data_IF_037116595735
#
_entry.id   IF_037116595735
#
_cell.length_a   1.000
_cell.length_b   1.000
_cell.length_c   1.000
_cell.angle_alpha   90.00
_cell.angle_beta   90.00
_cell.angle_gamma   90.00
#
_symmetry.space_group_name_H-M   'P 1'
#
loop_
_entity.id
_entity.type
_entity.pdbx_description
1 polymer ?
#
# COMPACT_ATOMS: atom_id res chain seq x y z
N UNK A 1 12.08 -7.37 -12.05
CA UNK A 1 12.94 -6.46 -11.39
C UNK A 1 12.45 -6.20 -10.13
N UNK A 2 13.20 -5.56 -9.42
CA UNK A 2 12.91 -5.39 -7.94
C UNK A 2 13.79 -3.87 -8.13
N UNK A 3 13.71 -2.93 -7.86
CA UNK A 3 13.92 -1.38 -7.84
C UNK A 3 13.51 -0.92 -6.32
N UNK A 4 14.96 -0.49 -5.51
CA UNK A 4 14.56 0.38 -4.51
C UNK A 4 14.43 1.59 -4.88
N UNK A 5 13.43 2.32 -4.57
CA UNK A 5 12.80 3.27 -4.59
C UNK A 5 13.31 4.68 -4.71
N UNK A 6 14.04 4.43 -2.90
CA UNK A 6 15.13 6.20 -2.94
C UNK A 6 16.38 6.04 -4.15
N UNK A 7 17.21 4.91 -3.87
CA UNK A 7 18.78 4.77 -4.66
C UNK A 7 18.42 4.49 -5.98
N UNK A 8 17.65 4.15 -6.63
CA UNK A 8 17.17 3.43 -7.75
C UNK A 8 17.74 1.94 -7.87
N UNK A 9 18.08 1.41 -7.17
CA UNK A 9 19.38 0.34 -7.27
C UNK A 9 18.35 -1.04 -7.73
N UNK A 10 19.03 -2.13 -8.82
CA UNK A 10 18.17 -3.10 -9.17
C UNK A 10 18.75 -4.06 -9.02
N UNK A 11 17.95 -4.41 -8.50
CA UNK A 11 18.16 -6.54 -8.47
C UNK A 11 17.39 -7.20 -9.44
N UNK A 12 18.13 -7.88 -10.30
CA UNK A 12 17.19 -8.88 -11.32
C UNK A 12 17.05 -10.68 -10.19
N UNK A 13 15.70 -10.99 -10.45
CA UNK A 13 15.58 -12.24 -10.10
C UNK A 13 15.02 -12.93 -11.35
N UNK A 14 15.84 -13.96 -11.78
CA UNK A 14 15.70 -15.16 -12.52
C UNK A 14 14.14 -15.80 -12.60
N UNK A 15 12.84 -15.81 -13.07
CA UNK A 15 12.27 -16.75 -12.84
C UNK A 15 12.73 -17.98 -14.10
N UNK A 16 11.78 -19.12 -13.99
CA UNK A 16 12.21 -20.28 -14.45
C UNK A 16 10.54 -20.27 -15.60
N UNK A 17 9.66 -19.57 -14.89
CA UNK A 17 8.30 -19.49 -15.39
C UNK A 17 7.87 -18.28 -15.62
N UNK A 18 6.56 -17.97 -15.90
CA UNK A 18 5.58 -17.24 -15.90
C UNK A 18 5.51 -16.77 -14.04
N UNK A 19 5.63 -15.02 -14.18
CA UNK A 19 4.89 -14.97 -12.80
C UNK A 19 3.33 -14.33 -12.34
N UNK A 20 3.09 -15.29 -11.67
CA UNK A 20 1.37 -15.06 -11.36
C UNK A 20 1.37 -14.01 -10.41
N UNK A 21 2.10 -14.09 -9.34
CA UNK A 21 1.80 -13.02 -8.07
C UNK A 21 2.65 -12.75 -7.70
N UNK A 22 3.32 -11.36 -7.10
CA UNK A 22 4.10 -10.65 -6.23
C UNK A 22 3.69 -10.14 -4.82
N UNK A 23 4.70 -10.20 -4.07
CA UNK A 23 4.12 -9.25 -2.71
C UNK A 23 5.36 -8.91 -2.32
N UNK A 24 5.32 -8.02 -1.58
CA UNK A 24 6.13 -7.50 -1.20
C UNK A 24 5.40 -6.25 0.48
N UNK A 25 7.01 -6.72 1.05
CA UNK A 25 7.13 -6.11 2.34
C UNK A 25 8.36 -6.00 3.06
N UNK A 26 8.37 -4.69 3.29
CA UNK A 26 9.94 -4.25 3.81
C UNK A 26 11.00 -5.33 2.87
N UNK A 27 11.80 -6.24 3.59
CA UNK A 27 12.98 -6.66 3.00
C UNK A 27 12.41 -8.35 2.64
N UNK A 28 11.57 -8.51 2.54
CA UNK A 28 11.01 -9.91 1.79
C UNK A 28 10.19 -9.71 0.98
N UNK A 29 10.29 -10.52 -0.36
CA UNK A 29 9.78 -10.38 -1.52
C UNK A 29 9.21 -11.65 -2.15
N UNK A 30 7.95 -12.02 -1.93
CA UNK A 30 7.32 -13.59 -2.61
C UNK A 30 7.16 -13.25 -3.95
N UNK A 31 7.42 -14.53 -4.63
CA UNK A 31 7.29 -14.58 -6.03
C UNK A 31 6.13 -15.94 -6.14
N UNK A 32 4.81 -15.69 -6.92
CA UNK A 32 4.10 -16.83 -7.04
C UNK A 32 4.31 -17.73 -8.94
N UNK A 33 4.87 -18.41 -9.08
CA UNK A 33 4.82 -18.70 -9.89
C UNK A 33 3.55 -20.23 -10.09
N UNK A 34 3.62 -20.59 -11.41
CA UNK A 34 2.74 -22.38 -11.62
C UNK A 34 3.49 -23.49 -10.74
N UNK A 35 2.34 -23.40 -9.26
CA UNK A 35 2.50 -24.67 -8.67
C UNK A 35 3.66 -24.63 -7.08
N UNK A 36 3.95 -22.80 -7.25
CA UNK A 36 5.35 -23.01 -6.22
C UNK A 36 5.31 -21.30 -6.14
N UNK A 37 5.64 -21.37 -4.84
CA UNK A 37 5.74 -19.83 -4.03
C UNK A 37 7.34 -19.72 -3.63
N UNK A 38 8.22 -18.42 -3.94
CA UNK A 38 9.49 -18.49 -3.80
C UNK A 38 9.63 -17.22 -2.63
N UNK A 39 9.95 -17.51 -1.45
CA UNK A 39 10.14 -15.89 -0.55
C UNK A 39 11.75 -15.93 -0.37
N UNK A 40 11.83 -14.33 -0.62
CA UNK A 40 13.38 -13.83 -1.09
C UNK A 40 13.75 -12.96 0.29
N UNK A 41 14.67 -12.97 0.20
CA UNK A 41 14.95 -11.94 1.13
C UNK A 41 16.12 -11.03 0.71
N UNK A 42 15.42 -9.71 0.57
CA UNK A 42 16.56 -8.73 -0.41
C UNK A 42 17.57 -7.92 0.71
N UNK A 43 18.37 -7.78 0.17
CA UNK A 43 19.59 -7.36 0.03
C UNK A 43 19.76 -5.89 1.04
N UNK A 44 20.26 -5.93 2.16
CA UNK A 44 20.23 -4.23 2.87
C UNK A 44 21.12 -3.49 2.10
N UNK A 45 20.60 -1.95 1.86
CA UNK A 45 21.18 -1.01 1.05
C UNK A 45 22.55 -1.42 1.50
N UNK A 46 23.66 -1.14 0.04
CA UNK A 46 24.81 -1.39 0.09
C UNK A 46 25.83 -2.26 -0.15
N UNK A 47 24.66 -3.31 -0.14
CA UNK A 47 25.75 -4.77 -0.22
C UNK A 47 25.98 -5.25 -1.74
N UNK A 48 27.06 -5.86 -1.75
CA UNK A 48 27.51 -6.52 -3.00
C UNK A 48 26.26 -7.08 -4.06
N UNK A 49 25.85 -6.87 -5.47
CA UNK A 49 24.78 -7.33 -5.36
C UNK A 49 24.80 -9.26 -6.45
N UNK A 50 25.09 -10.19 -5.08
CA UNK A 50 25.39 -11.34 -5.78
C UNK A 50 23.45 -11.86 -6.12
N UNK A 51 23.93 -12.73 -6.68
CA UNK A 51 22.84 -13.54 -7.36
C UNK A 51 21.69 -13.75 -6.19
N UNK A 52 20.61 -13.29 -5.88
CA UNK A 52 19.63 -13.69 -4.77
C UNK A 52 19.17 -14.73 -5.20
N UNK A 53 19.29 -16.03 -3.68
CA UNK A 53 18.59 -17.07 -4.01
C UNK A 53 17.61 -16.79 -2.98
N UNK A 54 16.28 -17.63 -3.53
CA UNK A 54 14.74 -17.42 -2.21
C UNK A 54 15.42 -18.26 -1.05
N UNK A 55 15.20 -17.42 -0.12
CA UNK A 55 15.01 -18.51 1.53
C UNK A 55 14.06 -19.71 1.39
N UNK A 56 12.96 -19.30 0.77
CA UNK A 56 12.04 -20.18 1.05
C UNK A 56 11.88 -21.03 -0.61
N UNK A 57 11.16 -22.36 -0.55
CA UNK A 57 11.05 -22.64 -1.75
C UNK A 57 9.48 -23.52 -1.58
N UNK A 58 8.42 -23.32 -2.06
CA UNK A 58 7.05 -24.07 -0.95
C UNK A 58 6.36 -24.78 -2.45
N UNK A 59 5.76 -25.91 -2.49
CA UNK A 59 4.88 -26.23 -3.12
C UNK A 59 3.18 -25.74 -2.49
N UNK A 60 2.74 -24.94 -3.95
CA UNK A 60 1.43 -23.91 -3.87
C UNK A 60 0.83 -23.74 -4.97
N UNK A 61 -0.13 -24.99 -5.19
CA UNK A 61 -0.77 -25.29 -6.02
C UNK A 61 -2.38 -24.47 -5.81
N UNK A 62 -2.51 -23.81 -4.99
CA UNK A 62 -3.63 -22.95 -4.64
C UNK A 62 -3.92 -21.94 -5.79
N UNK A 63 -5.05 -21.53 -6.23
CA UNK A 63 -4.95 -20.59 -7.09
C UNK A 63 -5.51 -19.14 -5.68
N UNK A 64 -4.81 -18.01 -5.97
CA UNK A 64 -5.24 -16.81 -5.41
C UNK A 64 -5.72 -15.43 -6.01
N UNK A 65 -6.86 -14.42 -5.39
CA UNK A 65 -6.70 -13.42 -6.12
C UNK A 65 -5.71 -12.35 -6.10
N UNK A 66 -5.28 -12.70 -4.04
CA UNK A 66 -4.12 -11.66 -3.94
C UNK A 66 -3.30 -12.49 -3.19
N UNK A 67 -2.38 -12.27 -3.49
CA UNK A 67 -0.83 -12.72 -2.35
C UNK A 67 -0.66 -11.55 -1.57
N UNK A 68 -0.02 -11.73 -0.27
CA UNK A 68 -0.18 -10.28 0.70
C UNK A 68 1.39 -11.35 1.87
N UNK A 69 1.86 -10.08 1.87
CA UNK A 69 3.55 -10.65 2.68
C UNK A 69 3.24 -10.33 4.10
N UNK A 70 3.79 -11.04 4.72
CA UNK A 70 4.16 -9.77 6.01
C UNK A 70 5.89 -10.12 6.58
N UNK A 71 6.80 -10.05 7.83
CA UNK A 71 7.88 -10.26 8.20
C UNK A 71 7.92 -11.86 8.17
N UNK A 72 6.98 -12.33 8.43
CA UNK A 72 7.35 -13.90 9.42
C UNK A 72 6.03 -14.92 8.77
N UNK A 73 5.57 -14.42 7.73
CA UNK A 73 3.89 -15.03 7.30
C UNK A 73 3.64 -14.35 5.70
N UNK A 74 2.85 -15.25 4.71
CA UNK A 74 2.23 -15.04 3.96
C UNK A 74 0.89 -15.37 3.72
N UNK A 75 -0.33 -14.41 3.33
CA UNK A 75 -1.62 -14.46 2.96
C UNK A 75 -2.06 -14.99 1.79
N UNK A 76 -2.98 -15.50 1.33
CA UNK A 76 -3.16 -16.14 0.54
C UNK A 76 -5.25 -15.29 0.21
N UNK A 77 -5.56 -14.39 -0.36
CA UNK A 77 -7.20 -14.03 -0.91
C UNK A 77 -7.84 -15.07 -1.49
N UNK A 78 -8.40 -15.79 -1.67
CA UNK A 78 -9.54 -15.94 -2.65
C UNK A 78 -11.02 -15.91 -1.84
N UNK A 79 -11.75 -14.98 -2.95
CA UNK A 79 -13.26 -14.59 -2.90
C UNK A 79 -13.26 -14.07 -1.51
N UNK A 80 -14.21 -14.81 -0.44
CA UNK A 80 -14.20 -14.10 0.71
C UNK A 80 -13.09 -14.46 1.96
N UNK A 81 -12.40 -15.70 1.73
CA UNK A 81 -11.59 -16.46 2.39
C UNK A 81 -10.06 -15.54 2.49
N UNK A 82 -9.45 -15.32 3.66
CA UNK A 82 -8.04 -14.72 3.97
C UNK A 82 -7.29 -15.68 4.76
N UNK A 83 -6.35 -16.47 4.12
CA UNK A 83 -5.49 -17.57 4.72
C UNK A 83 -4.26 -16.99 5.41
N UNK A 84 -3.91 -17.37 6.41
CA UNK A 84 -2.41 -17.03 6.98
C UNK A 84 -1.60 -18.45 6.98
N UNK A 85 -0.26 -18.67 6.20
CA UNK A 85 0.47 -19.27 6.52
C UNK A 85 1.60 -18.61 6.44
N UNK A 86 2.45 -19.82 7.73
CA UNK A 86 3.99 -19.53 7.99
C UNK A 86 5.06 -19.42 6.76
N UNK A 87 6.19 -18.79 6.86
CA UNK A 87 7.04 -19.36 5.92
C UNK A 87 7.23 -20.87 5.42
N UNK A 88 7.30 -21.75 6.46
CA UNK A 88 7.52 -23.28 6.25
C UNK A 88 6.18 -23.76 5.30
N UNK A 89 5.10 -22.94 5.10
CA UNK A 89 3.86 -23.84 3.94
C UNK A 89 3.14 -24.38 5.48
N UNK A 90 2.96 -24.14 6.60
CA UNK A 90 2.09 -24.39 7.22
C UNK A 90 0.62 -23.57 7.57
N UNK A 91 -0.17 -23.76 7.11
CA UNK A 91 -1.73 -22.78 7.13
C UNK A 91 -1.65 -23.08 8.81
N UNK A 92 -1.93 -21.40 9.37
CA UNK A 92 -1.88 -21.22 10.73
C UNK A 92 -3.02 -20.61 11.33
N UNK A 93 -3.45 -20.16 10.35
CA UNK A 93 -5.16 -19.47 10.40
C UNK A 93 -5.49 -19.01 8.99
N UNK A 94 -7.51 -18.79 9.63
CA UNK A 94 -8.04 -18.50 8.02
C UNK A 94 -9.53 -17.68 8.40
N UNK A 95 -9.22 -16.79 7.88
CA UNK A 95 -11.06 -15.73 8.06
C UNK A 95 -11.72 -15.78 6.68
N UNK A 96 -12.95 -15.66 7.41
CA UNK A 96 -13.89 -15.80 6.00
C UNK A 96 -14.66 -14.61 6.55
N UNK A 97 -15.00 -13.75 5.60
CA UNK A 97 -15.35 -12.34 5.55
C UNK A 97 -16.86 -12.12 5.20
N UNK A 98 -17.90 -11.08 5.41
CA UNK A 98 -19.06 -11.19 4.16
C UNK A 98 -19.54 -10.70 3.17
N UNK A 99 -17.95 -10.52 2.41
CA UNK A 99 -17.90 -10.47 0.76
C UNK A 99 -16.72 -10.55 0.61
N UNK A 100 -16.39 -10.45 -0.92
CA UNK A 100 -15.31 -10.80 -2.01
C UNK A 100 -14.18 -9.84 -1.36
N UNK A 101 -12.70 -10.18 -1.34
CA UNK A 101 -12.15 -9.81 -0.60
C UNK A 101 -11.39 -8.40 -2.01
N UNK A 102 -11.14 -7.60 -2.13
CA UNK A 102 -10.53 -6.76 -3.13
C UNK A 102 -9.59 -6.15 -3.38
N UNK A 103 -9.17 -5.47 -1.75
CA UNK A 103 -7.52 -5.30 -1.51
C UNK A 103 -7.17 -5.56 -0.46
N UNK A 104 -5.88 -5.41 0.18
CA UNK A 104 -5.67 -5.62 1.05
C UNK A 104 -4.28 -4.87 1.64
N UNK A 105 -4.28 -3.90 2.35
CA UNK A 105 -3.25 -3.12 2.42
C UNK A 105 -2.47 -3.94 3.97
N UNK A 106 -1.03 -4.01 4.27
CA UNK A 106 -0.13 -4.01 5.52
C UNK A 106 -0.41 -2.94 5.95
N UNK A 107 -1.09 -2.81 7.31
CA UNK A 107 -0.64 -1.47 8.06
C UNK A 107 0.81 -1.49 8.69
N UNK A 108 1.53 -2.48 9.16
CA UNK A 108 2.81 -3.11 9.70
C UNK A 108 1.99 -3.44 11.03
N UNK A 109 3.07 -3.39 12.41
CA UNK A 109 2.98 -3.83 13.58
C UNK A 109 4.71 -4.81 14.12
N UNK A 110 4.76 -5.06 15.05
CA UNK A 110 5.75 -5.81 15.33
C UNK A 110 5.30 -7.31 15.14
N UNK A 111 6.61 -8.30 14.37
CA UNK A 111 6.75 -9.42 13.71
C UNK A 111 6.04 -10.42 13.96
N UNK A 112 4.84 -10.72 13.20
CA UNK A 112 3.73 -11.89 13.25
C UNK A 112 2.33 -11.51 14.26
N UNK A 113 2.69 -10.24 14.47
CA UNK A 113 1.48 -9.08 14.96
C UNK A 113 1.04 -8.16 13.66
N UNK A 114 1.46 -8.24 12.98
CA UNK A 114 1.01 -7.32 11.93
C UNK A 114 -0.46 -6.68 11.61
N UNK A 115 -0.97 -5.58 11.42
CA UNK A 115 -2.18 -5.14 11.18
C UNK A 115 -2.65 -5.45 9.77
N UNK A 116 -3.39 -5.37 9.42
CA UNK A 116 -4.07 -5.02 7.92
C UNK A 116 -5.33 -5.06 8.06
N UNK A 117 -5.28 -3.89 6.63
CA UNK A 117 -6.51 -3.53 6.44
C UNK A 117 -7.15 -3.81 5.20
N UNK A 118 -8.36 -4.33 4.75
CA UNK A 118 -8.85 -5.03 3.84
C UNK A 118 -10.04 -4.45 3.37
N UNK A 119 -10.15 -3.74 1.99
CA UNK A 119 -10.88 -3.69 1.30
C UNK A 119 -12.41 -5.10 0.71
N UNK A 120 -13.39 -5.08 0.96
CA UNK A 120 -14.55 -5.75 0.24
C UNK A 120 -15.33 -4.76 -1.09
N UNK A 121 -15.95 -6.31 -1.87
CA UNK A 121 -16.80 -5.52 -2.92
C UNK A 121 -18.02 -4.91 -2.35
N UNK A 122 -18.52 -5.45 -1.40
CA UNK A 122 -19.74 -4.75 -0.76
C UNK A 122 -19.37 -3.36 -0.15
N UNK A 123 -18.02 -2.41 -0.51
CA UNK A 123 -17.85 -1.50 0.45
C UNK A 123 -17.29 -1.56 2.11
N UNK A 124 -17.14 -2.98 2.39
CA UNK A 124 -16.61 -2.66 3.70
C UNK A 124 -15.41 -2.74 4.35
N UNK A 125 -14.91 -1.88 4.75
CA UNK A 125 -13.30 -1.83 5.54
C UNK A 125 -13.21 -2.37 7.02
N UNK A 126 -12.40 -3.76 6.99
CA UNK A 126 -12.11 -4.21 8.22
C UNK A 126 -10.47 -4.16 8.52
N UNK A 127 -10.52 -4.25 9.78
CA UNK A 127 -8.88 -4.21 10.22
C UNK A 127 -8.58 -5.92 10.61
N UNK A 128 -8.21 -6.34 10.41
CA UNK A 128 -7.71 -7.87 10.78
C UNK A 128 -6.08 -7.59 11.31
N UNK A 129 -5.81 -8.16 12.39
CA UNK A 129 -4.43 -8.17 13.32
C UNK A 129 -4.12 -10.16 13.13
N UNK A 130 -2.95 -10.52 12.75
CA UNK A 130 -2.86 -11.79 12.38
C UNK A 130 -2.62 -12.86 13.75
N UNK A 131 -2.30 -11.76 14.29
CA UNK A 131 -2.65 -12.86 15.81
C UNK A 131 -3.62 -12.93 16.47
N UNK A 132 -4.90 -12.46 15.62
CA UNK A 132 -6.23 -12.36 16.44
C UNK A 132 -7.49 -13.03 15.40
N UNK A 133 -7.88 -13.97 15.43
CA UNK A 133 -9.32 -14.10 14.91
C UNK A 133 -10.51 -13.78 13.97
N UNK A 134 -10.51 -12.99 15.00
CA UNK A 134 -11.41 -11.55 15.03
C UNK A 134 -11.47 -10.41 14.32
N UNK A 135 -11.71 -10.14 13.10
CA UNK A 135 -11.53 -9.38 12.13
C UNK A 135 -12.75 -7.78 12.94
N UNK A 136 -12.31 -6.76 13.07
CA UNK A 136 -12.89 -5.45 13.14
C UNK A 136 -13.23 -4.76 11.96
N UNK A 137 -14.54 -4.18 11.86
CA UNK A 137 -15.44 -3.48 11.22
C UNK A 137 -14.74 -1.97 11.29
N UNK A 138 -14.35 -1.89 10.53
CA UNK A 138 -13.85 0.19 9.98
C UNK A 138 -15.35 0.80 9.96
N UNK A 139 -15.72 0.58 8.77
CA UNK A 139 -16.56 1.54 8.17
C UNK A 139 -17.07 0.51 6.68
N UNK A 140 -18.42 1.51 6.57
CA UNK A 140 -19.16 1.26 5.13
C UNK A 140 -18.91 2.09 4.18
N UNK A 141 -18.47 2.01 2.98
CA UNK A 141 -18.67 2.90 2.27
C UNK A 141 -19.40 2.39 1.12
N UNK A 142 -19.71 3.40 0.47
CA UNK A 142 -21.25 3.71 -0.17
C UNK A 142 -21.35 2.06 -1.58
N UNK A 143 -19.91 2.16 -2.43
CA UNK A 143 -19.56 1.70 -3.25
C UNK A 143 -18.59 -0.15 -3.18
N UNK A 144 -18.42 -0.63 -4.28
CA UNK A 144 -16.95 -1.40 -3.94
C UNK A 144 -15.62 -1.07 -3.76
N UNK A 145 -14.44 -1.38 -3.04
CA UNK A 145 -13.36 -0.89 -2.33
C UNK A 145 -12.46 -1.31 -3.30
N UNK A 146 -11.56 -0.39 -4.50
CA UNK A 146 -10.78 -0.48 -5.35
C UNK A 146 -9.83 -1.03 -5.09
N UNK A 147 -9.09 0.21 -4.19
CA UNK A 147 -7.97 0.49 -3.51
C UNK A 147 -8.09 0.97 -2.31
N UNK A 148 -7.19 1.20 -0.90
CA UNK A 148 -7.52 2.00 -0.22
C UNK A 148 -5.41 2.15 0.07
N UNK A 149 -5.70 3.32 1.16
CA UNK A 149 -4.15 3.53 1.71
C UNK A 149 -4.71 3.90 3.43
N UNK A 150 -3.91 3.99 4.36
CA UNK A 150 -3.70 4.78 5.77
C UNK A 150 -2.77 5.28 6.02
N UNK A 151 -2.81 6.36 6.48
CA UNK A 151 -2.19 7.48 6.96
C UNK A 151 -0.93 7.10 8.15
N UNK A 152 -0.47 7.70 7.88
CA UNK A 152 1.27 7.78 8.57
C UNK A 152 0.68 7.43 9.92
N UNK A 153 0.06 7.95 10.40
CA UNK A 153 -0.20 8.01 12.41
C UNK A 153 -1.51 7.26 12.28
N UNK A 154 -1.74 6.32 11.08
CA UNK A 154 -2.75 5.20 11.22
C UNK A 154 -4.65 5.65 11.67
N UNK A 155 -4.93 7.07 11.72
CA UNK A 155 -5.84 8.02 12.31
C UNK A 155 -6.96 8.09 10.90
N UNK A 156 -6.39 8.10 9.94
CA UNK A 156 -6.99 8.05 8.61
C UNK A 156 -7.20 7.39 7.90
N UNK A 157 -7.99 7.07 6.46
CA UNK A 157 -8.10 6.59 5.39
C UNK A 157 -8.81 6.38 4.53
N UNK A 158 -7.52 6.43 3.39
CA UNK A 158 -8.37 7.40 1.81
C UNK A 158 -8.78 5.68 1.08
N UNK A 159 -9.78 5.60 0.68
CA UNK A 159 -10.13 4.47 -0.36
C UNK A 159 -10.69 5.04 -1.95
N UNK A 160 -10.27 4.45 -2.54
CA UNK A 160 -10.70 4.53 -3.98
C UNK A 160 -11.74 3.33 -4.43
N UNK A 161 -13.19 3.79 -5.10
CA UNK A 161 -13.80 3.24 -5.10
C UNK A 161 -14.11 2.38 -6.92
N UNK A 162 -15.24 1.72 -7.01
CA UNK A 162 -15.53 1.53 -8.57
C UNK A 162 -16.02 2.66 -9.46
N UNK A 163 -16.62 3.39 -9.05
CA UNK A 163 -17.22 4.39 -9.42
C UNK A 163 -15.67 5.34 -9.26
N UNK A 164 -14.45 5.24 -9.62
CA UNK A 164 -13.43 6.63 -9.37
C UNK A 164 -13.40 7.38 -8.69
N UNK A 165 -14.03 7.24 -7.26
CA UNK A 165 -14.11 8.34 -6.45
C UNK A 165 -13.11 7.97 -5.08
N UNK A 166 -12.39 8.92 -5.07
CA UNK A 166 -11.98 8.74 -3.62
C UNK A 166 -12.45 9.88 -2.25
N UNK A 167 -12.39 8.79 -1.58
CA UNK A 167 -13.22 9.13 0.10
C UNK A 167 -12.05 9.47 0.68
N UNK A 168 -11.68 10.24 1.89
CA UNK A 168 -11.08 10.18 3.38
C UNK A 168 -11.99 9.68 4.29
N UNK A 169 -11.76 8.75 4.96
CA UNK A 169 -12.16 8.53 6.39
C UNK A 169 -11.47 8.95 7.65
N UNK A 170 -11.87 9.92 8.50
CA UNK A 170 -11.21 9.68 10.22
C UNK A 170 -11.42 8.56 10.46
N UNK A 171 -10.96 7.63 11.25
CA UNK A 171 -10.84 6.25 11.35
C UNK A 171 -11.52 6.15 13.03
N UNK A 172 -11.52 7.29 13.60
CA UNK A 172 -12.26 7.51 15.01
C UNK A 172 -13.41 7.59 15.40
N UNK A 173 -13.81 8.81 14.93
CA UNK A 173 -15.56 9.47 13.95
C UNK A 173 -16.16 8.71 12.99
N UNK A 174 -15.46 7.80 12.10
CA UNK A 174 -16.03 7.69 11.02
C UNK A 174 -16.45 8.50 9.97
N UNK A 175 -16.57 9.80 10.06
CA UNK A 175 -17.16 11.51 9.31
C UNK A 175 -15.68 10.93 8.04
N UNK A 176 -16.60 11.48 7.25
CA UNK A 176 -16.01 11.90 5.32
C UNK A 176 -15.30 13.04 5.84
N UNK A 177 -13.55 13.27 5.39
CA UNK A 177 -13.05 14.36 5.57
C UNK A 177 -12.89 14.97 4.36
N UNK A 178 -12.79 14.71 3.68
CA UNK A 178 -12.42 14.76 1.88
C UNK A 178 -12.74 13.56 0.61
N UNK A 179 -13.88 14.24 -0.48
CA UNK A 179 -14.07 13.44 -1.48
C UNK A 179 -13.82 14.11 -2.83
N UNK A 180 -13.56 13.48 -3.84
CA UNK A 180 -12.85 13.87 -5.18
C UNK A 180 -12.87 12.86 -6.35
N UNK A 181 -13.30 13.20 -7.63
CA UNK A 181 -13.78 11.91 -8.53
C UNK A 181 -12.36 12.25 -9.00
N UNK A 182 -12.52 10.69 -10.42
CA UNK A 182 -11.45 10.27 -11.38
C UNK A 182 -10.30 10.35 -10.73
N UNK A 183 -10.17 9.78 -9.21
CA UNK A 183 -9.13 8.60 -8.95
C UNK A 183 -9.16 7.19 -9.44
N UNK A 184 -7.73 6.81 -9.47
CA UNK A 184 -7.86 5.43 -9.45
C UNK A 184 -6.56 4.62 -8.91
N UNK A 185 -5.99 5.24 -8.06
CA UNK A 185 -4.86 4.94 -7.19
C UNK A 185 -4.68 6.21 -6.10
N UNK A 186 -4.28 5.37 -4.97
CA UNK A 186 -4.19 6.55 -3.76
C UNK A 186 -2.63 5.74 -3.14
N UNK A 187 -2.22 6.83 -2.67
CA UNK A 187 -0.80 6.63 -1.57
C UNK A 187 -1.33 7.96 -0.62
N UNK A 188 -0.83 7.51 1.02
CA UNK A 188 -0.03 8.78 1.80
C UNK A 188 1.28 8.50 1.56
N UNK A 189 1.63 9.99 2.10
CA UNK A 189 2.87 10.28 2.55
C UNK A 189 3.30 9.46 3.95
N UNK A 190 4.30 8.75 3.59
CA UNK A 190 4.98 7.48 4.79
C UNK A 190 5.41 7.90 6.33
N UNK A 191 5.38 9.30 6.36
CA UNK A 191 6.07 10.62 6.93
C UNK A 191 5.45 11.42 7.69
N UNK A 192 4.26 12.05 6.49
CA UNK A 192 3.92 13.43 7.12
C UNK A 192 2.12 13.27 6.59
N UNK A 193 1.17 12.68 7.81
CA UNK A 193 0.04 12.33 8.27
C UNK A 193 -1.14 13.17 7.06
N UNK A 194 -0.52 14.61 6.90
CA UNK A 194 -1.72 15.46 6.20
C UNK A 194 -1.79 15.42 5.01
N UNK A 195 -0.38 14.50 4.25
CA UNK A 195 -0.13 14.48 2.63
C UNK A 195 -0.64 13.44 1.97
N UNK A 196 -1.45 13.28 0.98
CA UNK A 196 -1.51 12.26 -0.12
C UNK A 196 -1.88 12.71 -1.13
N UNK A 197 -1.86 11.55 -2.67
CA UNK A 197 -1.87 11.84 -3.43
C UNK A 197 -2.74 10.84 -4.16
N UNK A 198 -3.24 11.05 -4.99
CA UNK A 198 -4.30 9.94 -6.03
C UNK A 198 -4.40 10.15 -7.70
N UNK A 199 -4.20 9.55 -8.12
CA UNK A 199 -3.74 9.72 -9.76
C UNK A 199 -5.25 9.12 -10.07
N UNK A 200 -5.40 9.57 -11.47
CA UNK A 200 -6.77 9.06 -12.29
C UNK A 200 -6.70 10.42 -13.49
N UNK A 201 -7.12 9.62 -14.55
CA UNK A 201 -7.88 10.69 -15.72
C UNK A 201 -6.65 11.08 -16.51
N UNK A 202 -5.29 11.04 -16.33
CA UNK A 202 -3.84 11.34 -16.89
C UNK A 202 -3.73 12.52 -15.79
N UNK A 203 -3.76 12.63 -14.54
CA UNK A 203 -3.76 13.63 -13.37
C UNK A 203 -3.79 12.95 -12.47
N UNK A 204 -1.94 13.66 -11.60
CA UNK A 204 -1.66 13.62 -10.26
C UNK A 204 -1.96 14.92 -8.95
N UNK A 205 -3.04 14.34 -8.35
CA UNK A 205 -3.82 15.00 -7.19
C UNK A 205 -2.89 15.16 -6.08
N UNK A 206 -2.37 15.99 -5.50
CA UNK A 206 -1.62 16.27 -3.71
C UNK A 206 -2.55 16.74 -3.21
N UNK A 207 -3.04 16.61 -2.55
CA UNK A 207 -4.02 17.00 -1.04
C UNK A 207 -2.86 17.33 0.27
N UNK A 208 -2.80 18.66 0.76
CA UNK A 208 -2.17 18.97 1.98
C UNK A 208 -3.46 19.55 2.52
N UNK A 209 -3.21 18.10 4.36
CA UNK A 209 -4.53 19.23 5.09
C UNK A 209 -6.18 19.62 4.76
N UNK A 210 -6.25 21.21 4.83
CA UNK A 210 -7.15 21.72 4.25
C UNK A 210 -6.78 22.59 3.14
N UNK A 211 -5.53 22.71 2.27
CA UNK A 211 -5.05 23.24 1.59
C UNK A 211 -5.95 23.08 -0.22
N UNK A 212 -6.33 23.75 -0.90
CA UNK A 212 -6.68 23.67 -2.08
C UNK A 212 -6.02 22.06 -2.53
N UNK A 213 -6.32 21.35 -3.67
CA UNK A 213 -5.67 20.34 -4.28
C UNK A 213 -4.31 21.25 -5.96
N UNK A 214 -2.95 20.36 -5.45
CA UNK A 214 -2.33 20.74 -6.38
C UNK A 214 -2.60 19.49 -7.19
N UNK A 215 -2.50 19.89 -9.02
CA UNK A 215 -2.78 19.20 -9.72
C UNK A 215 -1.99 19.21 -10.51
N UNK A 216 -1.47 18.00 -11.41
CA UNK A 216 -0.40 18.31 -12.30
C UNK A 216 -0.37 16.76 -13.68
N UNK A 217 -0.56 16.75 -14.77
CA UNK A 217 -0.14 15.90 -15.67
C UNK A 217 0.84 14.69 -15.24
N UNK A 218 0.27 13.78 -15.16
CA UNK A 218 0.76 12.41 -15.10
C UNK A 218 0.16 11.49 -15.45
N UNK A 219 0.58 10.33 -15.89
CA UNK A 219 0.18 9.30 -16.62
C UNK A 219 0.47 7.83 -15.58
N UNK A 220 -0.10 6.87 -15.24
CA UNK A 220 0.13 5.77 -14.55
C UNK A 220 -0.65 6.04 -12.98
N UNK A 221 -0.24 4.69 -12.00
CA UNK A 221 -0.71 4.67 -10.77
C UNK A 221 0.00 5.43 -9.86
N UNK A 222 -0.46 5.70 -8.85
CA UNK A 222 0.69 6.20 -7.70
C UNK A 222 0.88 4.93 -6.64
N UNK A 223 1.56 4.96 -6.28
CA UNK A 223 2.28 3.31 -6.13
C UNK A 223 2.87 3.33 -4.46
N UNK A 224 3.46 5.06 -4.17
CA UNK A 224 3.65 5.19 -2.97
C UNK A 224 4.20 6.70 -2.92
N UNK A 225 3.98 7.33 -1.56
CA UNK A 225 4.60 8.44 -1.61
C UNK A 225 5.42 8.66 -0.24
N UNK A 226 6.81 9.59 -0.07
CA UNK A 226 7.39 9.54 0.93
C UNK A 226 8.38 10.75 0.71
N UNK A 227 8.88 11.52 1.46
CA UNK A 227 9.23 12.89 1.70
C UNK A 227 8.32 13.60 1.04
N UNK A 228 9.12 13.98 -0.20
CA UNK A 228 8.70 15.24 -1.49
C UNK A 228 8.59 14.31 -2.56
N UNK A 229 9.01 13.00 -2.32
CA UNK A 229 8.96 11.99 -3.81
C UNK A 229 7.48 10.99 -3.37
N UNK A 230 7.07 11.47 -4.59
CA UNK A 230 5.73 10.53 -5.04
C UNK A 230 6.30 9.54 -6.43
N UNK A 231 6.12 8.18 -6.11
CA UNK A 231 6.45 6.92 -7.09
C UNK A 231 5.23 6.64 -7.66
N UNK A 232 5.21 6.71 -9.22
CA UNK A 232 4.16 6.07 -10.19
C UNK A 232 4.82 4.99 -10.70
N UNK A 233 3.84 4.34 -11.21
CA UNK A 233 4.39 3.33 -12.46
C UNK A 233 3.28 3.16 -13.66
N UNK A 234 3.54 3.59 -13.89
CA UNK A 234 2.96 3.42 -15.98
C UNK A 234 3.81 2.70 -16.60
N UNK A 235 3.11 1.42 -17.20
CA UNK A 235 3.38 0.22 -17.71
C UNK A 235 4.20 -0.53 -16.94
N UNK A 236 5.37 -0.55 -17.26
CA UNK A 236 6.81 -1.67 -17.01
C UNK A 236 7.09 -0.30 -16.48
N UNK A 237 7.43 0.86 -16.19
CA UNK A 237 8.19 1.51 -15.93
C UNK A 237 8.20 2.25 -14.37
N UNK A 238 9.23 2.75 -13.41
CA UNK A 238 8.51 3.33 -12.37
C UNK A 238 9.13 4.75 -12.85
N UNK A 239 8.30 6.06 -12.44
CA UNK A 239 8.57 7.20 -12.55
C UNK A 239 8.26 7.69 -10.52
N UNK A 240 9.41 8.91 -10.81
CA UNK A 240 9.38 9.16 -9.33
C UNK A 240 8.75 11.45 -9.78
N UNK A 241 8.22 11.38 -8.99
CA UNK A 241 7.88 12.82 -8.98
C UNK A 241 7.98 13.90 -7.98
N UNK A 242 8.45 14.56 -8.04
CA UNK A 242 9.01 15.52 -6.78
C UNK A 242 7.76 16.67 -6.59
N UNK A 243 7.79 16.79 -5.20
CA UNK A 243 6.51 17.97 -4.60
C UNK A 243 6.93 19.03 -4.30
N UNK A 244 6.59 19.57 -5.18
CA UNK A 244 6.90 21.31 -4.41
C UNK A 244 6.52 21.67 -3.39
N UNK A 245 7.29 21.61 -2.22
CA UNK A 245 6.82 22.10 -0.93
C UNK A 245 6.65 23.22 -0.54
N UNK A 246 7.08 24.41 -1.26
CA UNK A 246 7.17 25.62 -1.58
C UNK A 246 5.97 26.07 -0.68
N UNK A 247 4.53 25.38 -1.81
CA UNK A 247 3.98 26.39 -1.17
C UNK A 247 2.83 25.69 -0.10
N UNK A 248 3.16 24.38 0.16
CA UNK A 248 2.16 23.98 1.89
C UNK A 248 3.21 24.73 2.69
N UNK A 249 4.64 24.49 2.69
CA UNK A 249 5.45 25.32 3.26
C UNK A 249 5.06 27.08 3.61
N UNK A 250 4.96 27.97 2.70
CA UNK A 250 4.48 29.20 2.96
C UNK A 250 2.88 29.52 3.38
N UNK A 251 1.87 28.51 3.02
CA UNK A 251 0.90 28.53 3.73
C UNK A 251 0.93 27.72 4.89
N UNK A 252 1.52 27.01 5.72
CA UNK A 252 1.68 27.04 6.86
C UNK A 252 2.57 28.02 7.81
N UNK A 253 3.30 28.41 6.73
CA UNK A 253 4.05 30.08 7.72
C UNK A 253 2.69 31.11 8.04
N UNK A 254 1.84 31.37 7.00
CA UNK A 254 0.86 32.16 6.56
C UNK A 254 -0.33 31.94 7.90
N UNK A 255 -0.67 30.98 8.14
CA UNK A 255 -1.59 30.46 9.34
C UNK A 255 -0.72 30.54 10.76
N UNK A 256 0.56 31.07 10.72
CA UNK A 256 1.32 30.33 11.86
C UNK A 256 1.56 29.24 12.55
N UNK A 257 1.27 28.25 11.49
CA UNK A 257 1.75 27.04 12.11
C UNK A 257 3.29 26.60 11.39
N UNK A 258 3.90 27.29 12.88
CA UNK A 258 5.45 26.74 12.55
C UNK A 258 5.98 25.69 12.87
N UNK A 259 5.30 24.23 13.49
CA UNK A 259 5.53 22.74 13.51
C UNK A 259 4.95 22.11 12.56
N UNK A 260 4.10 22.39 11.27
CA UNK A 260 4.15 21.90 10.18
C UNK A 260 4.57 22.58 9.40
N UNK A 261 5.26 23.38 9.30
CA UNK A 261 5.55 24.36 8.18
C UNK A 261 7.48 23.78 8.63
N UNK A 262 7.97 23.42 9.60
CA UNK A 262 9.08 22.57 10.12
C UNK A 262 9.15 21.38 9.37
N UNK A 263 8.15 20.91 10.11
CA UNK A 263 8.12 18.97 9.19
C UNK A 263 7.71 19.07 7.70
N UNK A 264 7.38 20.23 6.71
CA UNK A 264 7.56 20.30 5.71
C UNK A 264 8.74 20.41 4.80
N UNK A 265 9.25 21.61 5.63
CA UNK A 265 10.73 21.74 5.33
C UNK A 265 12.26 20.89 5.54
N UNK A 266 11.29 20.07 6.29
CA UNK A 266 12.56 18.79 6.90
C UNK A 266 12.36 17.33 5.76
N UNK A 267 11.51 17.78 5.00
CA UNK A 267 11.30 16.89 3.61
C UNK A 267 12.22 16.77 2.70
N UNK A 268 13.22 16.32 3.04
CA UNK A 268 14.46 16.68 1.44
C UNK A 268 14.70 15.17 0.94
#
# INVERSE_FOLDING_TARGET
VVQHMLTEQKVRIKCRDYVRKIAIYKDRLAVQLPGRLFIYELPEQGSEHGSIKPHEKLPLTAECNLLVLTQQHFLLCHEKKLQLYGFGGKREREWTLDAEIRYVKVTGGPAGREGLVVGLADGQACRIFIDNPFPVRLFKHSSAIRCLDVSAMRGKIAVVDDSSVVTVYDLKSGKVLFEEPNASSVAWNAELDDMLCFSGNGTLSIKTANFPLHQQRMQGFVVGFKGSKIFSLHYVAMQTVDVPQSASLYRYLDQKDFAAAHRVACLG
#
